data_IF_738853244567
#
_entry.id   IF_738853244567
#
_cell.length_a   1.000
_cell.length_b   1.000
_cell.length_c   1.000
_cell.angle_alpha   90.00
_cell.angle_beta   90.00
_cell.angle_gamma   90.00
#
_symmetry.space_group_name_H-M   'P 1'
#
loop_
_entity.id
_entity.type
_entity.pdbx_description
1 polymer ?
#
# COMPACT_ATOMS: atom_id res chain seq x y z
N UNK A 1 6.28 28.64 -9.91
CA UNK A 1 5.67 27.61 -10.55
C UNK A 1 5.77 26.78 -10.20
N UNK A 2 6.88 25.91 -9.89
CA UNK A 2 7.00 24.28 -9.67
C UNK A 2 6.53 23.90 -8.53
N UNK A 3 5.62 24.94 -7.71
CA UNK A 3 4.93 24.20 -6.57
C UNK A 3 3.40 24.03 -7.12
N UNK A 4 2.74 25.00 -7.64
CA UNK A 4 1.68 24.59 -8.74
C UNK A 4 1.56 23.54 -9.84
N UNK A 5 2.76 22.89 -10.44
CA UNK A 5 3.15 21.61 -11.01
C UNK A 5 2.96 20.56 -10.18
N UNK A 6 3.52 21.04 -8.86
CA UNK A 6 3.41 19.63 -8.06
C UNK A 6 1.94 19.53 -7.13
N UNK A 7 1.06 20.36 -6.95
CA UNK A 7 0.40 20.48 -6.23
C UNK A 7 -1.04 20.23 -7.34
N UNK A 8 -0.87 20.10 -8.67
CA UNK A 8 -1.79 19.62 -9.26
C UNK A 8 -1.84 17.96 -9.89
N UNK A 9 -0.29 18.13 -10.45
CA UNK A 9 0.13 16.35 -9.98
C UNK A 9 -0.28 15.44 -8.91
N UNK A 10 0.03 15.80 -7.89
CA UNK A 10 -0.05 15.20 -6.79
C UNK A 10 -1.80 15.65 -6.28
N UNK A 11 -2.35 16.23 -6.38
CA UNK A 11 -4.13 16.27 -6.11
C UNK A 11 -4.79 15.71 -7.00
N UNK A 12 -4.54 15.56 -8.30
CA UNK A 12 -4.72 14.92 -9.31
C UNK A 12 -4.58 13.39 -9.20
N UNK A 13 -3.48 12.68 -8.63
CA UNK A 13 -3.07 11.38 -8.24
C UNK A 13 -4.01 10.83 -7.08
N UNK A 14 -4.04 11.66 -6.07
CA UNK A 14 -5.29 11.62 -4.72
C UNK A 14 -6.50 11.20 -5.12
N UNK A 15 -6.88 12.26 -6.10
CA UNK A 15 -8.30 12.02 -6.74
C UNK A 15 -8.74 11.07 -7.50
N UNK A 16 -7.80 10.42 -8.14
CA UNK A 16 -7.62 8.64 -9.20
C UNK A 16 -7.94 7.75 -8.20
N UNK A 17 -6.67 8.13 -7.57
CA UNK A 17 -6.81 6.95 -6.46
C UNK A 17 -7.98 6.40 -5.00
N UNK A 18 -8.02 7.73 -5.06
CA UNK A 18 -9.52 7.47 -3.85
C UNK A 18 -10.86 6.98 -4.56
N UNK A 19 -10.74 7.57 -6.12
CA UNK A 19 -12.08 7.28 -6.60
C UNK A 19 -12.10 5.95 -6.97
N UNK A 20 -10.63 5.52 -7.27
CA UNK A 20 -10.49 3.97 -7.51
C UNK A 20 -10.44 3.41 -6.84
N UNK A 21 -10.07 3.73 -5.56
CA UNK A 21 -10.56 2.77 -4.01
C UNK A 21 -12.30 2.71 -3.54
N UNK A 22 -12.99 3.82 -3.50
CA UNK A 22 -14.11 3.39 -3.16
C UNK A 22 -14.94 2.72 -4.40
N UNK A 23 -14.70 2.71 -5.83
CA UNK A 23 -15.17 1.63 -6.36
C UNK A 23 -14.76 0.22 -6.40
N UNK A 24 -13.42 -0.18 -5.91
CA UNK A 24 -13.28 -1.11 -5.72
C UNK A 24 -13.66 -1.69 -4.30
N UNK A 25 -13.94 -0.89 -3.09
CA UNK A 25 -14.41 -1.52 -2.14
C UNK A 25 -15.93 -1.31 -2.12
N UNK A 26 -16.59 -0.84 -3.12
CA UNK A 26 -18.18 -0.72 -3.03
C UNK A 26 -18.65 -1.89 -4.17
N UNK A 27 -17.38 -2.47 -5.02
CA UNK A 27 -17.57 -3.71 -5.82
C UNK A 27 -17.52 -5.22 -5.04
N UNK A 28 -16.29 -4.86 -4.09
CA UNK A 28 -16.02 -6.25 -3.21
C UNK A 28 -17.73 -6.48 -2.43
N UNK A 29 -18.24 -5.37 -1.68
CA UNK A 29 -19.55 -5.88 -0.98
C UNK A 29 -20.18 -6.20 -1.78
N UNK A 30 -20.43 -5.50 -3.29
CA UNK A 30 -21.41 -6.48 -3.99
C UNK A 30 -21.45 -8.12 -4.52
N UNK A 31 -20.01 -8.38 -4.29
CA UNK A 31 -19.64 -9.30 -5.06
C UNK A 31 -19.51 -10.47 -3.75
N UNK A 32 -20.06 -10.06 -2.42
CA UNK A 32 -20.14 -10.87 -1.18
C UNK A 32 -21.12 -10.62 -0.64
N UNK A 33 -22.05 -10.68 -0.91
CA UNK A 33 -23.82 -11.00 -0.09
C UNK A 33 -24.08 -11.60 0.47
N UNK A 34 -23.35 -12.49 1.41
CA UNK A 34 -23.18 -13.64 2.47
C UNK A 34 -23.68 -12.83 3.70
N UNK A 35 -23.49 -11.44 3.76
CA UNK A 35 -23.77 -10.76 4.87
C UNK A 35 -25.49 -9.86 5.02
N UNK A 36 -25.91 -10.34 4.05
CA UNK A 36 -27.50 -9.60 3.88
C UNK A 36 -28.67 -10.74 3.90
N UNK A 37 -28.99 -11.74 4.29
CA UNK A 37 -29.67 -12.78 4.32
C UNK A 37 -30.28 -13.79 5.05
N UNK A 38 -30.30 -13.02 6.15
CA UNK A 38 -30.96 -13.77 7.60
C UNK A 38 -32.02 -13.08 7.44
N UNK A 39 -33.25 -13.11 6.66
CA UNK A 39 -34.61 -13.59 6.51
C UNK A 39 -34.99 -14.22 5.33
N UNK A 40 -36.00 -15.42 5.12
CA UNK A 40 -36.89 -16.17 4.28
C UNK A 40 -36.14 -16.97 2.93
N UNK A 41 -35.91 -17.79 2.68
CA UNK A 41 -36.40 -19.29 1.89
C UNK A 41 -36.13 -18.81 0.28
N UNK A 42 -35.92 -20.27 -0.25
CA UNK A 42 -35.06 -21.18 -0.78
C UNK A 42 -35.73 -20.65 -2.23
N UNK A 43 -34.48 -20.78 -2.99
CA UNK A 43 -34.45 -20.88 -4.65
C UNK A 43 -33.76 -20.38 -5.47
N UNK A 44 -33.05 -20.58 -6.51
CA UNK A 44 -32.73 -21.61 -7.33
C UNK A 44 -31.59 -21.86 -8.07
N UNK A 45 -30.98 -22.78 -8.58
CA UNK A 45 -29.84 -22.78 -9.22
C UNK A 45 -29.63 -22.15 -10.24
N UNK A 46 -29.05 -20.68 -10.49
CA UNK A 46 -29.05 -20.44 -11.80
C UNK A 46 -27.13 -20.18 -12.33
N UNK A 47 -27.40 -20.64 -13.40
CA UNK A 47 -26.12 -21.07 -13.93
C UNK A 47 -25.77 -19.39 -14.55
N UNK A 48 -24.27 -19.11 -14.16
CA UNK A 48 -23.54 -17.58 -14.96
C UNK A 48 -23.10 -17.89 -15.99
N UNK A 49 -24.33 -17.57 -16.74
CA UNK A 49 -23.66 -17.31 -18.17
C UNK A 49 -23.28 -15.59 -18.07
N UNK A 50 -22.42 -15.18 -17.86
CA UNK A 50 -21.20 -14.13 -18.07
C UNK A 50 -21.46 -13.42 -19.64
N UNK A 51 -22.74 -12.40 -19.32
CA UNK A 51 -22.87 -11.84 -19.83
C UNK A 51 -22.07 -10.06 -20.07
N UNK A 52 -21.61 -9.62 -21.32
CA UNK A 52 -20.67 -8.31 -21.01
C UNK A 52 -21.21 -7.73 -20.55
N UNK A 53 -20.68 -7.09 -19.36
CA UNK A 53 -21.16 -6.29 -18.27
C UNK A 53 -21.00 -4.81 -19.22
N UNK A 54 -22.51 -3.75 -19.41
CA UNK A 54 -22.50 -2.92 -19.70
C UNK A 54 -21.18 -1.76 -18.67
N UNK A 55 -21.16 -0.86 -19.66
CA UNK A 55 -19.98 0.08 -19.02
C UNK A 55 -20.55 0.38 -18.17
N UNK A 56 -19.91 0.49 -16.51
CA UNK A 56 -20.19 0.98 -14.93
C UNK A 56 -19.67 2.88 -15.49
N UNK A 57 -20.75 3.51 -15.02
CA UNK A 57 -19.94 4.80 -15.07
C UNK A 57 -19.00 5.62 -14.34
N UNK A 58 -19.13 4.47 -13.61
CA UNK A 58 -17.32 4.77 -12.27
C UNK A 58 -16.58 4.74 -12.82
N UNK A 59 -16.52 3.83 -14.18
CA UNK A 59 -14.65 3.83 -14.55
C UNK A 59 -14.82 4.73 -16.08
N UNK A 60 -15.49 5.30 -16.33
CA UNK A 60 -15.62 6.38 -17.47
C UNK A 60 -15.30 7.89 -16.61
N UNK A 61 -15.27 7.84 -15.44
CA UNK A 61 -15.03 8.81 -14.69
C UNK A 61 -13.35 8.95 -14.64
N UNK A 62 -12.77 7.49 -14.19
CA UNK A 62 -11.21 7.47 -13.24
C UNK A 62 -10.49 7.63 -15.02
N UNK A 63 -11.21 7.09 -16.10
CA UNK A 63 -10.61 7.52 -17.21
C UNK A 63 -10.28 8.55 -18.10
N UNK A 64 -11.47 9.63 -17.71
CA UNK A 64 -11.79 11.27 -17.87
C UNK A 64 -10.67 11.37 -17.00
N UNK A 65 -10.42 11.46 -15.34
CA UNK A 65 -9.84 12.20 -14.90
C UNK A 65 -8.21 12.11 -15.29
N UNK A 66 -7.77 10.94 -15.48
CA UNK A 66 -6.37 10.23 -16.07
C UNK A 66 -5.96 10.72 -17.45
N UNK A 67 -7.04 10.94 -18.29
CA UNK A 67 -7.13 11.52 -19.79
C UNK A 67 -6.82 13.41 -19.48
N UNK A 68 -7.73 13.80 -18.59
CA UNK A 68 -7.20 15.30 -18.21
C UNK A 68 -6.12 15.27 -17.83
N UNK A 69 -5.25 14.57 -16.22
CA UNK A 69 -4.41 15.48 -15.76
C UNK A 69 -3.17 14.87 -17.13
N UNK A 70 -3.43 13.77 -17.83
CA UNK A 70 -2.06 13.54 -18.63
C UNK A 70 -2.04 14.66 -19.92
N UNK A 71 -2.90 15.32 -20.34
CA UNK A 71 -3.10 16.77 -21.30
C UNK A 71 -2.65 17.70 -20.70
N UNK A 72 -2.45 17.84 -19.34
CA UNK A 72 -2.09 18.58 -18.28
C UNK A 72 -0.81 18.72 -18.24
N UNK A 73 0.05 17.18 -17.61
CA UNK A 73 0.78 16.50 -17.83
C UNK A 73 1.60 17.05 -19.21
N UNK A 74 1.54 16.64 -20.33
CA UNK A 74 1.84 16.98 -21.77
C UNK A 74 1.94 18.46 -21.81
N UNK A 75 1.17 19.66 -21.71
CA UNK A 75 0.98 20.86 -22.22
C UNK A 75 2.30 21.80 -21.18
N UNK A 76 2.33 21.07 -19.73
CA UNK A 76 3.76 21.25 -18.74
C UNK A 76 4.87 21.17 -19.13
N UNK A 77 4.67 19.83 -19.94
CA UNK A 77 5.98 19.52 -20.16
C UNK A 77 6.79 20.09 -21.66
N UNK A 78 5.63 20.55 -22.39
CA UNK A 78 5.95 21.35 -23.81
C UNK A 78 6.41 22.63 -23.20
N UNK A 79 5.70 23.03 -22.20
CA UNK A 79 6.41 24.61 -21.78
C UNK A 79 7.27 24.64 -21.20
N UNK A 80 8.06 23.49 -20.27
CA UNK A 80 9.22 23.14 -19.99
C UNK A 80 9.81 22.79 -20.92
N UNK A 81 9.96 22.48 -21.89
CA UNK A 81 11.01 21.93 -23.22
C UNK A 81 11.02 23.45 -24.15
N UNK A 82 10.31 24.51 -24.29
CA UNK A 82 10.69 25.41 -24.63
C UNK A 82 11.65 25.84 -23.78
N UNK A 83 11.53 26.26 -22.67
CA UNK A 83 11.91 26.79 -21.45
C UNK A 83 13.42 25.96 -21.32
N UNK A 84 13.75 24.99 -21.42
CA UNK A 84 15.34 24.24 -21.91
C UNK A 84 15.85 24.56 -22.92
N UNK A 85 15.30 24.82 -23.45
CA UNK A 85 15.58 24.81 -25.28
C UNK A 85 16.26 26.45 -25.11
N UNK A 86 15.02 27.77 -24.47
CA UNK A 86 15.46 28.92 -24.16
C UNK A 86 17.11 28.54 -23.53
N UNK A 87 17.21 27.92 -22.47
CA UNK A 87 18.11 28.00 -21.47
C UNK A 87 19.58 26.97 -21.82
N UNK A 88 19.06 26.83 -23.40
CA UNK A 88 20.15 25.70 -23.89
C UNK A 88 20.96 24.28 -22.93
N UNK A 89 19.56 23.74 -22.16
CA UNK A 89 19.73 22.63 -21.27
C UNK A 89 19.43 21.52 -21.89
N UNK A 90 20.47 20.55 -22.94
CA UNK A 90 19.89 19.30 -23.11
C UNK A 90 19.82 18.49 -22.20
N UNK A 91 19.95 18.59 -21.30
CA UNK A 91 19.50 17.41 -20.11
C UNK A 91 17.86 17.74 -19.68
N UNK A 92 18.12 18.87 -19.64
CA UNK A 92 16.18 19.36 -19.10
C UNK A 92 15.50 19.17 -20.28
N UNK A 93 15.61 18.90 -21.45
CA UNK A 93 15.18 18.48 -22.57
C UNK A 93 14.80 17.43 -22.79
N UNK A 94 16.15 16.40 -22.76
CA UNK A 94 15.87 14.86 -22.94
C UNK A 94 15.06 14.56 -21.38
N UNK A 95 15.34 15.12 -20.38
CA UNK A 95 13.85 14.51 -19.26
C UNK A 95 12.53 14.77 -19.39
N UNK A 96 12.12 15.86 -20.17
CA UNK A 96 11.09 16.62 -20.42
C UNK A 96 10.72 15.19 -21.54
N UNK A 97 11.41 14.89 -22.69
CA UNK A 97 11.05 13.93 -23.60
C UNK A 97 10.59 13.05 -22.84
N UNK A 98 11.16 12.24 -22.11
CA UNK A 98 10.78 11.08 -21.33
C UNK A 98 9.30 11.16 -20.38
N UNK A 99 9.14 12.55 -19.86
CA UNK A 99 7.59 12.54 -19.15
C UNK A 99 7.16 12.68 -19.86
N UNK A 100 6.84 13.26 -20.87
CA UNK A 100 5.53 13.08 -22.50
C UNK A 100 5.38 12.25 -22.83
N UNK A 101 6.16 11.37 -22.63
CA UNK A 101 6.21 9.63 -23.55
C UNK A 101 5.32 8.77 -22.26
N UNK A 102 5.32 8.60 -20.76
CA UNK A 102 5.24 8.55 -19.97
C UNK A 102 3.38 9.05 -19.97
N UNK A 103 2.93 10.24 -20.12
CA UNK A 103 1.96 11.04 -19.70
C UNK A 103 1.00 10.60 -21.07
N UNK A 104 1.85 10.32 -22.67
CA UNK A 104 1.28 10.04 -23.45
C UNK A 104 0.52 8.28 -23.15
N UNK A 105 1.62 7.40 -22.34
CA UNK A 105 0.61 5.81 -21.87
C UNK A 105 -0.40 6.02 -21.57
N UNK A 106 -0.27 6.75 -20.46
CA UNK A 106 -1.53 7.22 -19.63
C UNK A 106 -2.79 7.66 -20.15
N UNK A 107 -2.42 8.52 -21.07
CA UNK A 107 -3.21 9.36 -22.38
C UNK A 107 -3.75 8.36 -23.11
N UNK A 108 -3.05 7.11 -23.76
CA UNK A 108 -3.34 6.30 -24.45
C UNK A 108 -4.23 4.94 -23.23
N UNK A 109 -3.95 5.00 -22.48
CA UNK A 109 -4.83 3.93 -21.55
C UNK A 109 -6.13 4.36 -21.42
N UNK A 110 -6.12 5.91 -21.26
CA UNK A 110 -7.60 6.68 -20.56
C UNK A 110 -8.71 6.51 -22.24
N UNK A 111 -7.61 7.13 -23.28
CA UNK A 111 -8.70 7.37 -24.54
C UNK A 111 -9.31 5.50 -24.93
N UNK A 112 -8.67 4.67 -24.94
CA UNK A 112 -8.77 3.68 -25.69
C UNK A 112 -9.91 2.84 -24.31
N UNK A 113 -9.84 3.25 -22.96
CA UNK A 113 -10.73 2.89 -22.15
C UNK A 113 -12.09 3.57 -22.46
N UNK A 114 -12.09 5.02 -22.94
CA UNK A 114 -13.08 5.79 -23.27
C UNK A 114 -13.87 5.06 -24.18
N UNK A 115 -13.04 4.67 -25.59
CA UNK A 115 -13.51 4.12 -26.13
C UNK A 115 -14.31 3.29 -26.14
N UNK A 116 -13.57 1.97 -25.45
CA UNK A 116 -13.98 0.72 -25.32
C UNK A 116 -15.62 1.00 -24.90
N UNK A 117 -15.77 2.09 -23.82
CA UNK A 117 -16.98 2.39 -22.76
C UNK A 117 -18.18 2.80 -23.84
N UNK A 118 -17.66 3.35 -24.78
CA UNK A 118 -18.48 4.31 -25.57
C UNK A 118 -19.02 3.42 -26.83
N UNK A 119 -18.19 3.13 -27.50
CA UNK A 119 -18.46 2.32 -28.88
C UNK A 119 -18.30 1.21 -28.83
N UNK A 120 -19.90 0.12 -28.96
CA UNK A 120 -20.12 -1.26 -28.63
C UNK A 120 -19.08 -1.97 -29.71
N UNK A 121 -18.88 -1.29 -30.89
CA UNK A 121 -18.40 -2.02 -32.06
C UNK A 121 -16.55 -1.70 -31.96
N UNK A 122 -15.98 -0.99 -30.97
CA UNK A 122 -14.65 -1.22 -30.10
C UNK A 122 -14.62 -1.61 -29.24
N UNK A 123 -14.61 -3.04 -29.16
CA UNK A 123 -13.95 -4.01 -28.03
C UNK A 123 -12.84 -3.84 -27.93
N UNK A 124 -11.92 -3.82 -26.97
CA UNK A 124 -10.58 -3.25 -26.44
C UNK A 124 -10.35 -4.49 -25.33
N UNK A 125 -9.73 -5.17 -25.23
CA UNK A 125 -9.64 -6.31 -24.32
C UNK A 125 -8.68 -5.70 -22.95
N UNK A 126 -9.56 -5.74 -21.89
CA UNK A 126 -9.09 -5.06 -20.54
C UNK A 126 -7.91 -5.86 -20.22
N UNK A 127 -7.24 -6.66 -20.62
CA UNK A 127 -5.93 -7.13 -20.44
C UNK A 127 -4.59 -6.39 -21.01
N UNK A 128 -5.38 -5.98 -22.29
CA UNK A 128 -4.35 -4.93 -23.43
C UNK A 128 -4.33 -3.52 -22.65
N UNK A 129 -5.01 -3.08 -21.65
CA UNK A 129 -5.63 -1.88 -21.00
C UNK A 129 -4.34 -2.11 -19.72
N UNK A 130 -4.59 -3.16 -19.47
CA UNK A 130 -4.00 -3.01 -17.85
C UNK A 130 -1.76 -3.49 -18.30
N UNK A 131 -1.97 -4.06 -19.69
CA UNK A 131 -0.38 -4.06 -20.00
C UNK A 131 -0.08 -2.75 -20.50
N UNK A 132 -1.12 -1.85 -21.15
CA UNK A 132 -0.73 -0.32 -21.68
C UNK A 132 -0.10 0.14 -19.96
N UNK A 133 -1.00 0.41 -18.92
CA UNK A 133 -1.40 0.83 -17.81
C UNK A 133 0.23 0.16 -16.69
N UNK A 134 0.36 -0.63 -16.70
CA UNK A 134 1.81 -1.55 -16.52
C UNK A 134 2.50 -0.81 -17.13
N UNK A 135 3.18 -0.79 -18.14
CA UNK A 135 4.37 -0.13 -19.13
C UNK A 135 4.19 1.29 -18.89
N UNK A 136 3.29 1.99 -18.41
CA UNK A 136 3.10 3.12 -17.74
C UNK A 136 3.84 3.41 -16.77
N UNK A 137 3.33 2.64 -15.29
CA UNK A 137 3.93 2.52 -13.87
C UNK A 137 5.31 1.81 -14.59
N UNK A 138 5.91 1.14 -15.24
CA UNK A 138 6.98 0.71 -15.37
C UNK A 138 7.80 1.86 -16.01
N UNK A 139 7.94 2.55 -17.06
CA UNK A 139 8.94 3.76 -17.35
C UNK A 139 8.32 4.77 -16.50
N UNK A 140 7.59 5.28 -15.42
CA UNK A 140 7.84 6.05 -14.77
C UNK A 140 8.34 5.68 -13.60
N UNK A 141 8.66 4.36 -12.96
CA UNK A 141 9.57 3.69 -12.51
C UNK A 141 11.20 4.10 -12.68
N UNK A 142 11.16 3.42 -14.05
CA UNK A 142 12.57 3.86 -14.43
C UNK A 142 12.73 5.46 -15.00
N UNK A 143 12.19 6.24 -14.76
CA UNK A 143 12.79 7.67 -14.96
C UNK A 143 12.96 8.21 -13.40
N UNK A 144 12.45 7.65 -12.94
CA UNK A 144 12.82 8.21 -10.71
C UNK A 144 13.64 7.59 -10.60
N UNK A 145 13.96 5.99 -11.36
CA UNK A 145 14.82 5.35 -11.03
C UNK A 145 16.43 5.44 -11.50
N UNK A 146 16.10 6.41 -13.00
CA UNK A 146 17.52 6.50 -13.27
C UNK A 146 18.04 8.02 -13.39
N UNK A 147 17.07 9.04 -12.99
CA UNK A 147 16.94 10.30 -12.26
C UNK A 147 17.51 10.86 -11.18
N UNK A 148 18.76 9.69 -11.22
CA UNK A 148 20.39 10.21 -10.14
C UNK A 148 20.84 11.47 -10.94
N UNK A 149 20.48 12.78 -10.44
CA UNK A 149 20.67 14.11 -10.24
C UNK A 149 22.17 14.21 -9.61
N UNK A 150 23.02 15.23 -9.52
CA UNK A 150 24.08 15.57 -8.77
C UNK A 150 24.35 15.06 -7.30
N UNK A 151 25.16 14.00 -7.48
CA UNK A 151 24.85 13.07 -6.40
C UNK A 151 24.96 14.58 -4.77
N UNK A 152 25.32 15.31 -4.80
CA UNK A 152 25.39 16.20 -3.85
C UNK A 152 23.67 16.77 -3.41
N UNK A 153 22.86 16.83 -4.33
CA UNK A 153 21.28 17.02 -4.22
C UNK A 153 20.31 16.16 -3.53
N UNK A 154 19.77 17.12 -2.42
CA UNK A 154 18.62 16.20 -1.58
C UNK A 154 18.09 15.64 -2.38
N UNK A 155 17.16 16.00 -3.63
CA UNK A 155 16.04 15.67 -3.86
C UNK A 155 16.12 14.13 -4.25
N UNK A 156 17.79 13.80 -4.73
CA UNK A 156 18.07 12.11 -5.16
C UNK A 156 17.43 11.37 -4.23
N UNK A 157 16.96 11.68 -2.41
CA UNK A 157 16.60 11.25 -1.69
C UNK A 157 14.73 11.47 -1.97
N UNK A 158 14.36 12.16 -2.12
CA UNK A 158 12.75 12.31 -2.72
C UNK A 158 12.15 11.17 -3.56
N UNK A 159 13.48 10.96 -4.93
CA UNK A 159 12.99 10.60 -6.00
C UNK A 159 13.34 9.02 -5.59
N UNK A 160 14.39 8.68 -4.48
CA UNK A 160 14.01 6.93 -4.21
C UNK A 160 13.28 6.38 -3.26
N UNK A 161 12.57 8.07 -2.99
CA UNK A 161 11.63 6.80 -2.13
C UNK A 161 10.05 7.38 -2.60
N UNK A 162 10.07 8.02 -3.94
CA UNK A 162 8.72 7.76 -4.75
C UNK A 162 8.40 6.36 -5.50
N UNK A 163 9.81 6.09 -5.67
CA UNK A 163 9.88 4.70 -6.12
C UNK A 163 8.82 3.50 -5.43
N UNK A 164 8.76 3.57 -4.39
CA UNK A 164 7.82 2.56 -3.03
C UNK A 164 6.40 2.57 -3.98
N UNK A 165 5.69 3.59 -3.70
CA UNK A 165 4.31 3.65 -4.43
C UNK A 165 4.26 3.66 -5.78
N UNK A 166 5.27 4.13 -6.32
CA UNK A 166 4.85 4.01 -7.84
C UNK A 166 5.53 2.17 -8.22
N UNK A 167 5.69 1.05 -7.45
CA UNK A 167 6.35 -0.10 -7.17
C UNK A 167 5.03 -0.75 -6.91
N UNK A 168 4.56 -0.35 -5.68
CA UNK A 168 3.05 -0.60 -5.56
C UNK A 168 1.52 -0.81 -6.39
N UNK A 169 1.71 0.58 -7.35
CA UNK A 169 1.22 0.95 -8.26
C UNK A 169 1.07 -0.33 -9.71
N UNK A 170 2.79 -0.43 -9.90
CA UNK A 170 2.60 -1.27 -10.88
C UNK A 170 2.85 -2.77 -10.66
N UNK A 171 3.42 -3.68 -8.93
CA UNK A 171 2.75 -4.54 -8.86
C UNK A 171 1.29 -4.79 -8.73
N UNK A 172 0.11 -4.34 -8.43
CA UNK A 172 -0.93 -4.16 -7.90
C UNK A 172 -1.65 -4.29 -9.37
N UNK A 173 -1.07 -3.37 -10.78
CA UNK A 173 -1.73 -3.80 -12.01
C UNK A 173 -1.22 -5.24 -12.42
N UNK A 174 0.23 -5.40 -12.08
CA UNK A 174 -0.03 -6.90 -12.27
C UNK A 174 -0.18 -8.11 -11.89
N UNK A 175 -0.76 -8.08 -10.87
CA UNK A 175 -1.58 -8.47 -9.94
C UNK A 175 -2.84 -8.54 -10.76
N UNK A 176 -3.29 -7.91 -11.37
CA UNK A 176 -4.81 -7.67 -11.68
C UNK A 176 -4.63 -8.56 -13.03
N UNK A 177 -3.74 -8.15 -14.09
CA UNK A 177 -3.37 -9.20 -14.62
C UNK A 177 -3.85 -10.75 -14.41
N UNK A 178 -2.62 -11.02 -13.77
CA UNK A 178 -2.49 -12.71 -13.45
C UNK A 178 -3.92 -13.02 -12.56
N UNK A 179 -4.88 -12.36 -12.08
CA UNK A 179 -5.74 -13.22 -11.60
C UNK A 179 -6.96 -11.54 -11.64
N UNK A 180 -7.44 -11.77 -12.62
CA UNK A 180 -9.17 -10.47 -12.94
C UNK A 180 -10.30 -11.02 -11.95
N UNK A 181 -10.07 -12.26 -11.23
CA UNK A 181 -11.19 -12.87 -10.21
C UNK A 181 -11.60 -11.90 -9.16
N UNK A 182 -10.70 -11.13 -8.39
CA UNK A 182 -10.27 -10.67 -7.06
C UNK A 182 -10.08 -9.07 -7.45
N UNK A 183 -10.71 -8.14 -6.64
CA UNK A 183 -10.86 -6.58 -6.61
C UNK A 183 -9.97 -6.14 -5.41
N UNK A 184 -9.06 -6.78 -4.86
CA UNK A 184 -7.62 -6.57 -4.41
C UNK A 184 -6.93 -5.66 -5.26
N UNK A 185 -5.90 -5.93 -5.96
CA UNK A 185 -5.39 -5.45 -6.40
C UNK A 185 -5.13 -4.11 -7.02
N UNK A 186 -7.03 -4.03 -7.35
CA UNK A 186 -7.34 -2.98 -8.23
C UNK A 186 -7.58 -2.06 -6.62
N UNK A 187 -8.16 -2.15 -5.36
CA UNK A 187 -7.95 -1.28 -4.48
C UNK A 187 -6.57 -1.46 -4.11
N UNK A 188 -5.48 -1.89 -3.69
CA UNK A 188 -4.07 -1.54 -3.75
C UNK A 188 -3.31 -0.46 -4.69
N UNK A 189 -3.68 -0.81 -6.03
CA UNK A 189 -3.25 0.55 -7.02
C UNK A 189 -3.93 1.81 -6.31
N UNK A 190 -5.34 1.96 -6.10
CA UNK A 190 -5.91 3.29 -5.70
C UNK A 190 -4.72 3.81 -4.14
N UNK A 191 -5.13 2.45 -3.86
CA UNK A 191 -3.83 3.16 -2.21
C UNK A 191 -2.75 3.68 -2.57
N UNK A 192 -1.98 2.60 -3.95
CA UNK A 192 -0.76 3.41 -4.22
C UNK A 192 -0.57 4.91 -5.03
N UNK A 193 -1.51 4.79 -5.54
CA UNK A 193 -1.87 6.15 -5.87
C UNK A 193 -2.35 7.58 -5.44
N UNK A 194 -2.85 7.26 -4.46
CA UNK A 194 -3.06 8.40 -3.50
C UNK A 194 -1.77 8.12 -2.55
N UNK A 195 -0.85 7.05 -2.23
CA UNK A 195 0.58 7.73 -1.35
C UNK A 195 1.35 8.59 -2.45
N UNK A 196 1.58 7.75 -3.41
CA UNK A 196 1.91 8.42 -4.69
C UNK A 196 1.27 10.17 -4.65
N UNK A 197 0.50 10.38 -4.88
CA UNK A 197 -0.26 11.78 -4.60
C UNK A 197 0.53 12.59 -3.85
N UNK A 198 0.53 11.90 -2.24
CA UNK A 198 0.62 12.48 -1.43
C UNK A 198 2.28 12.67 -1.40
N UNK A 199 2.74 12.19 -1.78
CA UNK A 199 4.31 12.37 -1.83
C UNK A 199 5.06 13.36 -2.74
N UNK A 200 3.93 13.35 -4.01
CA UNK A 200 4.24 14.40 -5.04
C UNK A 200 4.16 15.68 -4.43
N UNK A 201 2.82 15.42 -3.80
CA UNK A 201 2.50 17.29 -2.45
C UNK A 201 3.84 17.67 -1.89
N UNK A 202 3.93 16.68 -1.00
CA UNK A 202 5.31 16.84 -0.13
C UNK A 202 6.20 17.08 -0.74
N UNK A 203 7.20 16.64 -1.99
CA UNK A 203 7.91 17.40 -2.80
C UNK A 203 7.94 18.41 -2.70
N UNK A 204 6.96 18.99 -3.56
CA UNK A 204 6.46 20.12 -3.87
C UNK A 204 6.72 21.01 -2.90
N UNK A 205 5.92 20.95 -1.58
CA UNK A 205 5.84 22.33 -0.53
C UNK A 205 7.42 21.95 0.00
N UNK A 206 8.32 20.58 0.04
CA UNK A 206 9.96 20.68 0.52
C UNK A 206 10.68 21.43 -0.45
N UNK A 207 10.71 21.38 -1.87
CA UNK A 207 11.39 22.07 -2.85
C UNK A 207 11.10 23.57 -2.95
N UNK A 208 9.96 23.82 -3.31
CA UNK A 208 9.78 25.09 -3.43
C UNK A 208 8.90 26.13 -2.75
N UNK A 209 8.44 25.98 -1.18
CA UNK A 209 8.25 26.15 -0.22
C UNK A 209 9.25 27.18 1.00
N UNK A 210 9.02 27.50 2.17
CA UNK A 210 9.84 27.52 3.29
C UNK A 210 9.87 27.20 3.94
N UNK A 211 9.43 25.30 3.50
CA UNK A 211 9.82 24.16 4.21
C UNK A 211 10.90 23.44 3.51
N UNK A 212 11.63 23.86 2.63
CA UNK A 212 12.96 23.41 2.20
C UNK A 212 14.08 23.22 3.88
N UNK A 213 14.86 22.05 3.54
CA UNK A 213 16.03 21.67 4.70
C UNK A 213 17.06 23.20 5.26
N UNK A 214 17.16 23.43 6.27
CA UNK A 214 17.65 24.63 6.19
C UNK A 214 18.51 24.83 6.05
N UNK A 215 19.32 25.42 5.48
CA UNK A 215 20.76 25.59 5.18
C UNK A 215 21.17 24.91 3.76
N UNK A 216 19.84 24.45 3.17
CA UNK A 216 19.46 24.09 1.77
C UNK A 216 18.74 25.43 0.47
N UNK A 217 19.05 25.06 -0.71
CA UNK A 217 19.26 26.32 -1.75
C UNK A 217 18.67 25.73 -2.87
N UNK A 218 17.18 25.69 -3.62
CA UNK A 218 16.88 25.10 -5.18
C UNK A 218 17.85 26.20 -5.92
N UNK A 219 18.38 25.63 -6.93
CA UNK A 219 19.41 25.66 -7.74
C UNK A 219 18.67 24.82 -9.48
N UNK A 220 17.88 26.25 -10.07
CA UNK A 220 17.53 25.75 -11.01
C UNK A 220 17.89 26.29 -12.34
N UNK A 221 18.30 25.46 -13.28
CA UNK A 221 18.94 25.65 -14.37
C UNK A 221 17.55 26.00 -15.50
N UNK A 222 16.81 25.15 -15.44
CA UNK A 222 15.81 24.74 -16.32
C UNK A 222 14.73 24.46 -15.31
N UNK A 223 13.24 24.36 -15.82
CA UNK A 223 12.15 24.00 -15.23
C UNK A 223 12.07 22.79 -14.95
N UNK A 224 13.18 21.86 -15.59
CA UNK A 224 12.75 20.22 -15.85
C UNK A 224 13.97 20.23 -15.06
N UNK A 225 15.25 20.74 -15.01
CA UNK A 225 16.40 20.73 -14.50
C UNK A 225 17.18 21.50 -13.28
N UNK A 226 16.33 21.22 -12.12
CA UNK A 226 17.21 22.01 -10.93
C UNK A 226 17.76 21.00 -10.18
N UNK A 227 18.32 21.47 -8.94
CA UNK A 227 19.28 20.67 -7.94
C UNK A 227 19.25 21.39 -6.80
N UNK A 228 18.84 20.70 -5.48
CA UNK A 228 19.03 20.90 -4.12
C UNK A 228 20.15 20.89 -3.77
N UNK A 229 21.10 22.31 -3.16
CA UNK A 229 21.82 21.74 -2.45
C UNK A 229 22.25 22.42 -1.39
N UNK A 230 22.52 21.97 -0.55
CA UNK A 230 23.24 22.20 0.75
C UNK A 230 23.95 22.94 1.22
N UNK A 231 24.25 24.01 2.01
CA UNK A 231 25.20 24.32 2.57
C UNK A 231 26.97 23.90 3.24
N UNK A 232 26.74 22.69 3.76
CA UNK A 232 27.66 21.59 4.10
C UNK A 232 26.83 19.88 4.45
N UNK A 233 28.16 19.22 4.80
CA UNK A 233 27.65 17.81 5.45
C UNK A 233 26.78 17.80 6.05
N UNK A 234 26.49 18.19 7.18
CA UNK A 234 25.30 18.33 8.58
C UNK A 234 23.79 19.00 7.99
N UNK A 235 23.67 19.67 6.95
CA UNK A 235 22.89 19.93 6.48
C UNK A 235 22.42 18.75 5.47
N UNK A 236 22.53 18.53 5.10
CA UNK A 236 22.87 17.44 3.92
C UNK A 236 21.98 16.01 4.78
N UNK A 237 22.60 15.63 5.20
CA UNK A 237 22.61 14.43 6.06
C UNK A 237 21.40 14.63 6.65
N UNK A 238 20.57 15.94 7.37
CA UNK A 238 19.29 15.95 8.18
C UNK A 238 18.54 16.15 7.46
N UNK A 239 18.63 16.71 6.41
CA UNK A 239 17.19 16.79 5.20
C UNK A 239 17.07 15.36 5.10
N UNK A 240 18.40 14.52 4.38
CA UNK A 240 17.78 13.44 4.37
C UNK A 240 17.00 12.89 4.78
N UNK A 241 17.39 12.73 6.29
CA UNK A 241 16.90 12.21 7.54
C UNK A 241 15.52 12.46 7.69
N UNK A 242 14.98 13.90 7.37
CA UNK A 242 13.76 14.96 7.84
C UNK A 242 13.16 13.96 6.78
N UNK A 243 13.78 14.03 5.24
CA UNK A 243 12.59 13.53 3.43
C UNK A 243 11.96 12.07 4.21
N UNK A 244 12.93 10.98 4.69
CA UNK A 244 13.21 9.77 5.41
C UNK A 244 12.12 9.77 6.54
N UNK A 245 11.60 10.72 7.34
CA UNK A 245 11.20 10.96 8.39
C UNK A 245 9.30 10.97 7.69
N UNK A 246 9.80 11.91 6.94
CA UNK A 246 8.16 12.55 6.36
C UNK A 246 7.70 11.13 5.66
N UNK A 247 7.95 10.78 4.51
CA UNK A 247 7.82 9.27 4.31
C UNK A 247 7.35 8.02 4.80
N UNK A 248 7.95 7.93 6.04
CA UNK A 248 7.38 7.08 7.07
C UNK A 248 6.36 7.14 7.66
N UNK A 249 5.90 9.17 8.07
CA UNK A 249 4.69 9.46 8.71
C UNK A 249 3.75 9.39 7.61
N UNK A 250 3.91 9.49 6.58
CA UNK A 250 3.05 9.45 5.33
C UNK A 250 2.59 7.89 4.77
N UNK A 251 3.42 7.35 5.41
CA UNK A 251 3.04 5.80 4.91
C UNK A 251 2.55 4.94 6.22
N UNK A 252 2.81 5.51 7.42
CA UNK A 252 1.81 5.09 8.48
C UNK A 252 0.51 5.66 8.49
N UNK A 253 0.26 7.31 8.64
CA UNK A 253 -0.73 7.60 8.46
C UNK A 253 -2.07 6.96 7.03
N UNK A 254 -1.70 6.71 6.05
CA UNK A 254 -1.98 6.09 5.05
C UNK A 254 -2.47 4.92 5.64
N UNK A 255 -1.28 3.79 6.12
CA UNK A 255 -1.66 2.76 6.60
C UNK A 255 -3.17 3.32 7.90
N UNK A 256 -2.41 3.34 8.65
CA UNK A 256 -4.18 3.71 9.30
C UNK A 256 -5.28 4.19 9.15
N UNK A 257 -5.21 5.10 7.89
CA UNK A 257 -6.26 5.32 7.46
C UNK A 257 -7.00 4.25 6.50
N UNK A 258 -6.67 3.77 5.90
CA UNK A 258 -6.62 2.57 4.72
C UNK A 258 -7.16 1.30 6.03
N UNK A 259 -6.80 1.04 7.02
CA UNK A 259 -7.51 0.12 8.08
C UNK A 259 -8.61 0.94 8.53
N UNK A 260 -8.08 1.62 9.09
CA UNK A 260 -9.51 2.27 9.56
C UNK A 260 -10.67 2.88 8.90
N UNK A 261 -10.90 3.16 7.45
CA UNK A 261 -11.63 3.26 6.50
C UNK A 261 -12.47 2.10 6.03
N UNK A 262 -11.31 1.46 5.92
CA UNK A 262 -11.72 -0.61 5.72
C UNK A 262 -12.74 -1.21 6.78
N UNK A 263 -12.01 -1.18 7.88
CA UNK A 263 -12.53 -0.70 9.18
C UNK A 263 -14.49 -0.56 9.53
N UNK A 264 -13.83 0.80 9.24
CA UNK A 264 -15.79 1.41 9.85
C UNK A 264 -16.69 1.43 8.04
N UNK A 265 -16.04 0.66 7.08
CA UNK A 265 -16.77 0.31 5.85
C UNK A 265 -17.40 -1.19 6.09
N UNK A 266 -16.56 -2.18 6.77
CA UNK A 266 -17.04 -3.57 6.83
C UNK A 266 -18.12 -3.20 8.25
N UNK A 267 -17.73 -2.43 9.06
CA UNK A 267 -19.01 -2.24 10.16
C UNK A 267 -20.55 -1.86 9.42
N UNK A 268 -20.16 -0.69 9.39
CA UNK A 268 -21.46 -0.19 8.00
C UNK A 268 -22.43 -1.27 7.64
N UNK A 269 -21.50 -2.24 6.67
CA UNK A 269 -22.21 -2.84 5.80
C UNK A 269 -22.13 -4.27 6.61
N UNK A 270 -22.29 -4.59 7.77
CA UNK A 270 -22.47 -6.08 8.60
C UNK A 270 -21.52 -7.16 8.07
N UNK A 271 -20.41 -6.90 7.83
CA UNK A 271 -19.19 -7.38 7.63
C UNK A 271 -19.01 -8.09 9.28
N UNK A 272 -20.03 -9.07 9.54
CA UNK A 272 -19.45 -9.71 10.68
C UNK A 272 -18.06 -10.28 10.48
N UNK A 273 -17.08 -9.30 10.87
CA UNK A 273 -15.77 -10.58 11.15
C UNK A 273 -15.48 -11.71 11.17
N UNK A 274 -15.20 -12.90 11.05
CA UNK A 274 -14.77 -14.19 11.29
C UNK A 274 -13.33 -13.54 11.82
N UNK A 275 -13.44 -12.63 12.78
CA UNK A 275 -11.88 -12.59 13.85
C UNK A 275 -11.57 -14.31 13.82
N UNK A 276 -10.14 -14.23 13.20
CA UNK A 276 -9.49 -15.82 13.16
C UNK A 276 -9.75 -16.08 15.18
N UNK A 277 -10.97 -16.95 14.93
CA UNK A 277 -11.13 -17.30 16.26
C UNK A 277 -10.10 -18.23 16.58
N UNK A 278 -9.26 -17.69 17.52
CA UNK A 278 -8.15 -19.31 18.24
C UNK A 278 -8.96 -20.32 17.82
N UNK A 279 -8.69 -21.34 16.92
CA UNK A 279 -8.74 -22.63 17.30
C UNK A 279 -8.17 -23.60 17.97
N UNK A 280 -8.14 -23.84 19.27
CA UNK A 280 -7.65 -24.65 19.75
C UNK A 280 -7.21 -26.22 19.16
N UNK A 281 -5.77 -26.26 18.91
CA UNK A 281 -5.19 -27.74 18.70
C UNK A 281 -6.26 -29.28 19.18
N UNK A 282 -6.75 -29.64 19.22
CA UNK A 282 -8.03 -30.69 19.23
C UNK A 282 -9.09 -30.96 19.02
N UNK A 283 -9.74 -30.16 18.41
CA UNK A 283 -11.30 -30.08 18.30
C UNK A 283 -11.73 -30.70 16.70
N UNK A 284 -10.33 -31.35 16.24
CA UNK A 284 -10.42 -31.89 14.49
C UNK A 284 -10.47 -33.46 14.37
N UNK A 285 -10.54 -33.78 15.75
CA UNK A 285 -10.58 -34.94 15.71
C UNK A 285 -11.44 -36.17 16.75
N UNK A 286 -12.86 -34.95 16.77
CA UNK A 286 -14.25 -35.75 17.04
C UNK A 286 -15.34 -35.78 16.28
N UNK A 287 -15.35 -35.54 15.12
CA UNK A 287 -16.45 -36.18 14.30
C UNK A 287 -16.31 -36.75 13.09
N UNK A 288 -16.62 -37.96 12.93
CA UNK A 288 -16.47 -38.50 11.64
C UNK A 288 -15.24 -39.20 11.07
N UNK A 289 -15.08 -39.66 12.20
CA UNK A 289 -14.51 -41.26 11.99
C UNK A 289 -14.53 -42.26 12.86
N UNK A 290 -15.57 -43.57 12.18
CA UNK A 290 -15.83 -44.48 12.30
C UNK A 290 -14.60 -45.68 12.01
N UNK A 291 -14.17 -45.72 12.68
CA UNK A 291 -13.20 -46.94 12.71
C UNK A 291 -12.61 -47.64 13.97
N UNK A 292 -12.82 -48.60 14.21
CA UNK A 292 -12.93 -49.46 15.26
C UNK A 292 -11.90 -49.44 15.77
N UNK A 293 -11.53 -50.28 17.03
CA UNK A 293 -10.46 -50.70 17.93
C UNK A 293 -9.46 -49.53 18.75
N UNK A 294 -9.70 -49.26 20.02
CA UNK A 294 -8.82 -49.71 21.12
C UNK A 294 -7.23 -48.71 21.01
N UNK A 295 -7.88 -47.58 21.22
CA UNK A 295 -6.55 -47.16 22.73
C UNK A 295 -6.86 -46.14 23.19
N UNK A 296 -7.61 -46.24 24.57
CA UNK A 296 -7.88 -45.24 25.35
C UNK A 296 -6.43 -45.40 26.54
N UNK A 297 -6.00 -43.77 26.15
CA UNK A 297 -4.75 -43.69 26.86
C UNK A 297 -5.22 -42.88 27.68
N UNK A 298 -4.81 -43.81 29.01
CA UNK A 298 -4.96 -43.23 30.37
C UNK A 298 -3.41 -43.05 31.19
N UNK A 299 -3.67 -41.90 31.78
CA UNK A 299 -2.30 -41.73 32.21
C UNK A 299 -2.13 -42.70 33.58
N UNK A 300 -1.35 -43.47 33.37
CA UNK A 300 -0.85 -44.51 34.72
C UNK A 300 -0.18 -43.62 35.51
N UNK A 301 -0.50 -43.07 36.67
CA UNK A 301 0.24 -42.36 37.69
C UNK A 301 0.69 -44.30 38.47
N UNK A 302 2.42 -44.24 38.08
CA UNK A 302 2.96 -45.50 39.35
C UNK A 302 2.89 -44.80 40.63
N UNK A 303 1.60 -45.34 41.21
CA UNK A 303 2.27 -45.57 42.79
C UNK A 303 2.59 -47.22 42.90
N UNK A 304 3.51 -46.82 43.81
CA UNK A 304 3.57 -48.28 44.08
C UNK A 304 3.68 -48.08 45.82
N UNK A 305 2.66 -49.52 45.84
CA UNK A 305 2.42 -50.13 47.14
C UNK A 305 3.36 -50.58 47.81
N UNK A 306 4.21 -49.87 48.87
CA UNK A 306 5.10 -50.77 49.96
C UNK A 306 4.42 -50.77 51.12
N UNK A 307 3.56 -52.29 51.35
CA UNK A 307 2.79 -52.32 52.98
C UNK A 307 3.59 -51.66 54.30
N UNK A 308 3.14 -51.16 55.30
CA UNK A 308 3.10 -51.32 56.46
C UNK A 308 3.37 -50.28 57.85
N UNK A 309 1.53 -50.39 58.30
CA UNK A 309 1.31 -49.73 59.07
C UNK A 309 0.52 -48.69 59.67
N UNK A 310 -0.42 -48.64 60.37
CA UNK A 310 -0.77 -48.23 61.58
C UNK A 310 -1.55 -47.14 61.59
N UNK A 311 -2.94 -46.88 61.49
CA UNK A 311 -3.45 -46.17 62.56
C UNK A 311 -3.75 -44.86 62.37
N UNK A 312 -4.95 -44.33 62.81
CA UNK A 312 -5.93 -43.35 63.14
C UNK A 312 -5.42 -41.43 62.76
N UNK A 313 -6.47 -40.74 62.08
CA UNK A 313 -7.10 -39.57 63.37
C UNK A 313 -6.29 -38.18 62.86
N UNK A 314 -7.88 -37.32 62.18
CA UNK A 314 -8.10 -36.45 62.23
C UNK A 314 -7.47 -34.97 61.90
N UNK A 315 -8.15 -34.12 61.60
CA UNK A 315 -8.68 -32.77 61.19
C UNK A 315 -7.87 -31.16 60.92
N UNK A 316 -8.41 -31.04 60.28
CA UNK A 316 -8.53 -29.44 60.68
C UNK A 316 -7.11 -28.70 59.88
N UNK A 317 -7.28 -28.24 58.79
CA UNK A 317 -7.50 -26.35 59.06
C UNK A 317 -5.83 -25.85 59.28
N UNK A 318 -5.64 -24.72 58.31
CA UNK A 318 -5.50 -23.51 58.75
C UNK A 318 -3.58 -23.33 58.70
N UNK A 319 -3.65 -22.45 57.64
CA UNK A 319 -2.87 -21.12 57.13
C UNK A 319 -2.00 -20.96 58.41
N UNK A 320 -0.88 -19.84 57.44
CA UNK A 320 -0.17 -18.58 57.63
C UNK A 320 1.19 -18.99 58.59
N UNK A 321 2.44 -18.44 57.19
CA UNK A 321 3.60 -16.91 57.55
C UNK A 321 4.36 -17.33 57.15
N UNK A 322 4.58 -16.49 56.27
CA UNK A 322 4.91 -15.02 56.71
C UNK A 322 6.88 -15.26 56.31
N UNK A 323 7.39 -14.82 55.85
CA UNK A 323 8.60 -14.09 55.27
C UNK A 323 9.96 -14.32 55.83
N UNK A 324 10.63 -14.50 54.90
CA UNK A 324 12.22 -13.47 54.87
C UNK A 324 13.21 -13.97 53.93
N UNK A 325 13.72 -13.41 52.74
CA UNK A 325 14.74 -13.55 51.73
C UNK A 325 16.31 -13.46 52.78
N UNK A 326 17.32 -14.23 52.59
CA UNK A 326 18.62 -13.53 52.53
C UNK A 326 19.35 -13.10 51.25
N UNK A 327 19.80 -12.27 50.88
CA UNK A 327 20.99 -12.46 49.84
C UNK A 327 21.63 -12.73 50.23
N UNK A 328 23.08 -13.56 50.27
CA UNK A 328 24.37 -13.03 50.20
C UNK A 328 24.90 -13.40 48.76
N UNK A 329 26.02 -12.31 48.23
CA UNK A 329 27.20 -12.23 47.68
C UNK A 329 28.13 -13.35 47.51
N UNK A 330 28.70 -13.76 46.45
CA UNK A 330 30.06 -14.31 46.31
C UNK A 330 30.69 -13.43 45.34
N UNK A 331 31.69 -12.40 45.42
CA UNK A 331 32.99 -11.90 44.89
C UNK A 331 33.79 -12.71 44.00
N UNK A 332 34.35 -12.62 42.97
CA UNK A 332 35.96 -12.34 42.95
C UNK A 332 36.17 -13.31 41.91
N UNK A 333 37.11 -12.83 40.68
CA UNK A 333 38.18 -12.18 40.61
C UNK A 333 39.64 -13.32 39.86
N UNK A 334 40.42 -12.97 39.71
CA UNK A 334 40.92 -11.95 38.69
C UNK A 334 41.47 -12.33 37.16
N UNK A 335 42.05 -11.29 35.99
CA UNK A 335 43.28 -10.37 36.38
C UNK A 335 44.43 -10.75 35.80
N UNK A 336 44.74 -10.05 34.16
CA UNK A 336 45.74 -9.89 33.52
C UNK A 336 46.97 -9.75 34.34
N UNK A 337 48.30 -9.62 33.35
CA UNK A 337 48.72 -8.44 32.92
C UNK A 337 48.62 -8.72 31.02
#
# INVERSE_FOLDING_TARGET
MGLFTYTVAGGGLILIGAWESLISSSEYLKSNPSSFSSLQSPAESQNINRTPKAPSFSSTVTFLLISVLSLLSILNSFVSMSDAVNSKDNTGFALQLEVVTIAFLFLLYAVLGILANIKESFRFPLTMLNVIYAFAFGEEFLLFYTQNKDPSGIENRYYDLILIPIAICLFSTLLELKSSKSTYPRLGRGIGLVFQGLWILQMGFSFYSNLIADGCALHERSRGNYTIKCKGHPEYHRGRAIATLQFNCHLALLVTLAVGLYSVFCKKNGINGDFMRYKPLGVEYGGEMHLNNQSQFTLDSDDDDDDNGIKEAKSVEMQRAIVVVPESTVNGYGSHP
#
